data_IF_714041016307
#
_entry.id   IF_714041016307
#
_cell.length_a   1.000
_cell.length_b   1.000
_cell.length_c   1.000
_cell.angle_alpha   90.00
_cell.angle_beta   90.00
_cell.angle_gamma   90.00
#
_symmetry.space_group_name_H-M   'P 1'
#
loop_
_entity.id
_entity.type
_entity.pdbx_description
1 polymer ?
#
# COMPACT_ATOMS: atom_id res chain seq x y z
N UNK A 1 -11.68 -19.48 -9.49
CA UNK A 1 -11.36 -19.00 -9.98
C UNK A 1 -11.33 -18.42 -9.76
N UNK A 2 -11.18 -17.48 -9.29
CA UNK A 2 -10.91 -16.84 -8.79
C UNK A 2 -9.82 -15.85 -9.46
N UNK A 3 -10.69 -15.72 -8.62
CA UNK A 3 -10.03 -14.75 -8.25
C UNK A 3 -8.70 -14.02 -8.04
N UNK A 4 -7.65 -14.01 -8.00
CA UNK A 4 -6.71 -13.30 -8.56
C UNK A 4 -6.77 -12.37 -9.44
N UNK A 5 -7.77 -13.04 -10.12
CA UNK A 5 -7.48 -11.77 -11.83
C UNK A 5 -8.06 -10.95 -11.51
N UNK A 6 -8.87 -10.52 -10.04
CA UNK A 6 -9.57 -9.39 -9.67
C UNK A 6 -8.10 -8.56 -9.14
N UNK A 7 -7.34 -9.09 -8.71
CA UNK A 7 -6.42 -8.72 -8.14
C UNK A 7 -6.25 -7.46 -8.02
N UNK A 8 -6.09 -5.85 -7.45
CA UNK A 8 -5.52 -4.54 -7.51
C UNK A 8 -4.86 -4.43 -6.51
N UNK A 9 -3.80 -3.58 -6.71
CA UNK A 9 -2.94 -3.04 -6.36
C UNK A 9 -2.97 -1.59 -6.64
N UNK A 10 -3.42 -1.12 -5.21
CA UNK A 10 -2.89 0.58 -4.93
C UNK A 10 -1.60 1.43 -4.25
N UNK A 11 -1.20 2.17 -4.84
CA UNK A 11 0.24 2.64 -4.45
C UNK A 11 -0.45 4.05 -4.59
N UNK A 12 -0.36 4.36 -2.37
CA UNK A 12 -0.76 5.86 -2.26
C UNK A 12 0.48 6.43 -1.76
N UNK A 13 1.34 6.89 -2.49
CA UNK A 13 2.79 7.80 -2.51
C UNK A 13 3.02 9.33 -3.22
N UNK A 14 3.03 10.32 -2.79
CA UNK A 14 3.56 11.35 -3.60
C UNK A 14 4.45 11.40 -4.31
N UNK A 15 5.77 10.48 -4.28
CA UNK A 15 7.37 10.57 -5.19
C UNK A 15 6.79 9.66 -6.29
N UNK A 16 7.16 9.79 -7.84
CA UNK A 16 6.86 9.97 -8.75
C UNK A 16 7.82 8.22 -8.74
N UNK A 17 8.87 8.14 -8.20
CA UNK A 17 10.16 7.23 -8.12
C UNK A 17 9.62 6.20 -7.72
N UNK A 18 9.01 6.42 -6.43
CA UNK A 18 8.28 5.25 -6.23
C UNK A 18 7.07 4.44 -6.71
N UNK A 19 6.31 5.48 -7.25
CA UNK A 19 4.94 4.82 -8.00
C UNK A 19 5.51 3.94 -9.24
N UNK A 20 6.81 4.61 -9.98
CA UNK A 20 7.54 4.44 -11.11
C UNK A 20 8.10 2.79 -10.70
N UNK A 21 8.41 2.28 -9.56
CA UNK A 21 9.43 0.99 -9.41
C UNK A 21 8.29 0.08 -9.17
N UNK A 22 6.88 0.57 -8.45
CA UNK A 22 6.36 -0.16 -8.21
C UNK A 22 5.24 -0.63 -9.80
N UNK A 23 4.99 0.52 -10.39
CA UNK A 23 4.74 0.01 -11.64
C UNK A 23 5.18 -1.02 -12.81
N UNK A 24 6.89 -0.66 -12.64
CA UNK A 24 7.59 -2.03 -13.44
C UNK A 24 7.51 -3.79 -12.56
N UNK A 25 7.54 -4.14 -11.39
CA UNK A 25 6.85 -5.05 -10.65
C UNK A 25 5.65 -5.19 -10.73
N UNK A 26 4.66 -4.48 -11.17
CA UNK A 26 3.07 -5.46 -10.61
C UNK A 26 2.78 -5.63 -12.16
N UNK A 27 3.26 -4.80 -12.95
CA UNK A 27 2.93 -5.14 -14.45
C UNK A 27 4.02 -6.45 -14.74
N UNK A 28 4.84 -6.41 -14.47
CA UNK A 28 5.35 -8.38 -14.72
C UNK A 28 4.42 -9.19 -14.25
N UNK A 29 3.81 -8.96 -12.90
CA UNK A 29 3.34 -9.96 -12.59
C UNK A 29 1.62 -9.85 -12.82
N UNK A 30 1.27 -9.17 -13.74
CA UNK A 30 -0.03 -9.25 -14.05
C UNK A 30 -0.93 -8.98 -13.22
N UNK A 31 -0.75 -7.74 -12.07
CA UNK A 31 -1.22 -7.51 -11.37
C UNK A 31 -1.80 -5.93 -11.85
N UNK A 32 -3.42 -5.50 -11.43
CA UNK A 32 -4.12 -3.97 -11.75
C UNK A 32 -3.41 -3.09 -10.94
N UNK A 33 -3.11 -2.02 -11.49
CA UNK A 33 -2.10 -0.98 -10.60
C UNK A 33 -3.03 0.52 -10.70
N UNK A 34 -3.38 0.90 -9.51
CA UNK A 34 -3.71 2.43 -9.26
C UNK A 34 -2.93 2.86 -8.62
N UNK A 35 -2.40 4.62 -8.80
CA UNK A 35 -2.11 5.60 -8.21
C UNK A 35 -2.95 6.59 -6.80
N UNK A 36 -2.69 6.38 -5.99
CA UNK A 36 -3.22 7.73 -5.44
C UNK A 36 -2.14 8.95 -4.88
N UNK A 37 -1.82 9.83 -5.31
CA UNK A 37 -0.57 11.06 -4.35
C UNK A 37 -0.99 11.52 -3.08
N UNK A 38 -1.94 11.20 -2.43
CA UNK A 38 -2.84 11.99 -1.74
C UNK A 38 -3.96 10.95 -0.64
N UNK A 39 -4.69 11.44 0.29
CA UNK A 39 -5.09 10.60 1.42
C UNK A 39 -6.42 10.78 0.37
N UNK A 40 -6.65 12.23 -0.18
CA UNK A 40 -8.13 12.36 -0.52
C UNK A 40 -8.48 11.49 -2.23
N UNK A 41 -7.29 11.73 -2.58
CA UNK A 41 -7.31 10.46 -3.65
C UNK A 41 -7.41 9.33 -3.39
N UNK A 42 -6.95 8.57 -2.38
CA UNK A 42 -6.48 7.51 -1.98
C UNK A 42 -8.16 7.23 -1.09
N UNK A 43 -8.79 7.81 -0.82
CA UNK A 43 -10.44 7.35 -0.54
C UNK A 43 -11.09 7.19 -1.92
N UNK A 44 -10.90 8.13 -2.70
CA UNK A 44 -11.78 8.01 -4.10
C UNK A 44 -11.32 6.46 -4.78
N UNK A 45 -10.22 6.56 -4.61
CA UNK A 45 -9.79 4.71 -5.69
C UNK A 45 -10.19 3.75 -4.97
N UNK A 46 -10.23 3.81 -3.49
CA UNK A 46 -10.88 2.77 -2.91
C UNK A 46 -12.35 2.54 -3.16
N UNK A 47 -13.07 3.74 -3.16
CA UNK A 47 -14.26 3.84 -2.94
C UNK A 47 -14.61 3.00 -4.70
N UNK A 48 -13.80 3.86 -5.61
CA UNK A 48 -14.04 3.22 -6.78
C UNK A 48 -13.84 2.08 -7.70
N UNK A 49 -12.53 1.60 -7.09
CA UNK A 49 -12.52 -0.17 -7.57
C UNK A 49 -11.57 -0.08 -6.30
N UNK A 50 -12.21 -0.94 -5.43
CA UNK A 50 -11.49 -1.26 -4.20
C UNK A 50 -10.07 -2.43 -4.43
N UNK A 51 -8.69 -1.97 -3.97
CA UNK A 51 -8.11 -3.14 -3.70
C UNK A 51 -8.45 -4.14 -3.48
N UNK A 52 -7.29 -5.21 -3.25
CA UNK A 52 -6.96 -6.38 -2.28
C UNK A 52 -5.80 -5.96 -1.33
N UNK A 53 -4.76 -5.05 -2.48
CA UNK A 53 -4.10 -4.81 -1.62
C UNK A 53 -3.31 -3.12 -1.81
N UNK A 54 -3.28 -2.36 -0.64
CA UNK A 54 -2.27 -1.04 -0.40
C UNK A 54 -0.98 -1.25 -0.05
N UNK A 55 -0.47 -0.53 -0.95
CA UNK A 55 1.12 0.13 -0.08
C UNK A 55 0.72 1.37 0.39
N UNK A 56 1.03 2.04 0.96
CA UNK A 56 0.38 3.36 2.02
C UNK A 56 2.11 4.01 2.51
N UNK A 57 2.41 5.10 1.65
CA UNK A 57 3.16 5.68 2.51
C UNK A 57 2.85 6.71 3.65
N UNK A 58 3.92 7.27 5.01
CA UNK A 58 3.34 8.00 5.84
C UNK A 58 3.45 9.28 5.64
N UNK A 59 4.35 9.60 4.54
CA UNK A 59 4.35 11.04 4.54
C UNK A 59 3.59 11.53 3.33
N UNK A 60 2.45 12.19 3.60
CA UNK A 60 1.52 12.33 2.41
C UNK A 60 1.45 13.85 2.66
N UNK A 61 0.94 14.62 1.33
CA UNK A 61 0.90 15.89 1.54
C UNK A 61 -0.45 16.55 2.54
N UNK A 62 -1.62 15.56 2.50
CA UNK A 62 -2.41 15.76 2.99
C UNK A 62 -2.70 15.10 4.33
N UNK A 63 -1.63 14.48 5.35
CA UNK A 63 -1.64 13.85 6.44
C UNK A 63 -0.66 12.78 6.38
N UNK A 64 -0.59 12.06 7.35
CA UNK A 64 0.16 10.65 7.63
C UNK A 64 -0.87 9.46 7.44
N UNK A 65 0.12 8.56 6.45
CA UNK A 65 -0.80 7.23 6.12
C UNK A 65 -1.25 6.73 7.71
N UNK A 66 -0.63 6.60 8.58
CA UNK A 66 -0.72 5.60 9.76
C UNK A 66 -2.20 6.04 9.95
N UNK A 67 -2.54 7.37 10.22
CA UNK A 67 -3.87 7.78 10.63
C UNK A 67 -5.06 7.42 9.58
N UNK A 68 -4.86 6.86 8.40
CA UNK A 68 -5.71 6.32 7.33
C UNK A 68 -6.21 5.28 7.83
N UNK A 69 -5.09 4.11 7.87
CA UNK A 69 -5.27 2.87 8.37
C UNK A 69 -6.90 2.42 8.95
N UNK A 70 -7.03 2.87 10.13
CA UNK A 70 -8.30 2.70 11.05
C UNK A 70 -9.91 3.31 9.47
N UNK A 71 -9.60 4.09 8.81
CA UNK A 71 -10.19 4.10 8.27
C UNK A 71 -10.52 3.27 7.08
N UNK A 72 -9.31 2.81 6.43
CA UNK A 72 -9.31 1.60 5.38
C UNK A 72 -9.76 0.04 6.60
N UNK A 73 -9.12 -0.21 7.25
CA UNK A 73 -9.62 -1.69 8.24
C UNK A 73 -11.06 -1.20 8.07
N UNK A 74 -11.55 -0.33 9.10
CA UNK A 74 -13.35 -0.45 9.07
C UNK A 74 -14.04 -0.02 7.57
N UNK A 75 -14.28 0.78 6.57
CA UNK A 75 -14.38 0.07 5.06
C UNK A 75 -14.49 -0.90 4.32
N UNK A 76 -13.03 -1.32 4.39
CA UNK A 76 -12.64 -2.16 3.31
C UNK A 76 -11.48 -3.23 4.69
N UNK A 77 -12.43 -3.50 5.11
CA UNK A 77 -11.54 -5.16 5.84
C UNK A 77 -11.16 -5.93 5.13
N UNK A 78 -11.03 -6.19 4.41
CA UNK A 78 -10.74 -7.77 3.20
C UNK A 78 -9.34 -7.02 2.42
N UNK A 79 -9.02 -5.64 2.28
CA UNK A 79 -7.97 -5.05 2.06
C UNK A 79 -6.90 -4.90 2.60
N UNK A 80 -5.31 -5.67 2.33
CA UNK A 80 -4.17 -5.44 3.20
C UNK A 80 -3.62 -4.13 3.24
N UNK A 81 -2.75 -3.71 3.99
CA UNK A 81 -2.47 -2.58 4.12
C UNK A 81 -0.83 -2.78 4.76
N UNK A 82 0.06 -2.15 3.64
CA UNK A 82 1.74 -2.48 4.30
C UNK A 82 1.64 -1.00 3.88
N UNK A 83 2.37 -0.38 5.00
CA UNK A 83 2.80 0.60 5.10
C UNK A 83 4.56 1.02 4.86
N UNK A 84 4.57 1.87 3.60
CA UNK A 84 6.02 2.19 3.38
C UNK A 84 6.73 3.60 3.78
N UNK A 85 8.01 3.51 4.31
CA UNK A 85 8.03 4.99 5.00
C UNK A 85 9.09 5.10 4.67
N UNK A 86 10.13 6.72 4.59
CA UNK A 86 11.73 6.46 4.73
C UNK A 86 11.68 7.12 6.64
N UNK A 87 10.73 6.80 7.40
CA UNK A 87 11.35 7.21 8.98
C UNK A 87 10.38 6.03 9.50
N UNK A 88 11.24 5.00 9.50
CA UNK A 88 10.82 3.63 10.64
C UNK A 88 11.36 3.68 11.50
N UNK A 89 10.93 4.30 12.54
CA UNK A 89 11.26 4.11 13.76
C UNK A 89 10.02 3.14 14.23
N UNK A 90 10.74 2.65 15.98
CA UNK A 90 10.12 1.45 16.43
C UNK A 90 8.27 2.20 16.92
N UNK A 91 8.57 3.55 16.83
CA UNK A 91 7.13 4.15 17.55
C UNK A 91 6.34 4.07 16.28
N UNK A 92 6.76 4.42 14.92
CA UNK A 92 5.68 4.20 14.26
C UNK A 92 5.70 2.94 13.67
N UNK A 93 6.71 2.38 13.61
CA UNK A 93 6.55 0.53 13.48
C UNK A 93 4.99 0.20 14.10
N UNK A 94 5.12 0.57 15.68
CA UNK A 94 3.81 0.13 16.52
C UNK A 94 2.76 0.51 16.26
N UNK A 95 2.57 1.95 15.94
CA UNK A 95 1.57 2.62 15.57
C UNK A 95 0.83 1.83 14.57
N UNK A 96 1.40 1.55 13.58
CA UNK A 96 1.18 0.89 12.35
C UNK A 96 0.17 -0.44 12.15
N UNK A 97 0.96 -1.50 13.33
CA UNK A 97 0.57 -2.24 13.58
C UNK A 97 -0.81 -2.48 14.47
N UNK A 98 -0.52 -1.58 15.79
CA UNK A 98 -2.01 -0.92 16.32
C UNK A 98 -3.08 -1.01 15.66
N UNK A 99 -2.73 0.11 14.34
CA UNK A 99 -3.97 0.48 13.97
C UNK A 99 -4.08 -0.43 12.84
N UNK A 100 -3.42 -1.79 12.59
CA UNK A 100 -4.42 -2.55 11.75
C UNK A 100 -3.30 -3.22 10.45
N UNK A 101 -2.45 -2.44 10.28
CA UNK A 101 -1.07 -2.27 8.78
C UNK A 101 -0.56 -4.05 9.01
N UNK A 102 -0.86 -4.41 7.76
CA UNK A 102 -0.45 -6.07 8.00
C UNK A 102 1.07 -6.06 7.26
N UNK A 103 1.73 -5.12 7.37
CA UNK A 103 2.76 -4.81 7.33
C UNK A 103 3.46 -4.42 7.08
N UNK A 104 5.03 -3.42 7.29
CA UNK A 104 5.86 -2.26 6.99
C UNK A 104 7.19 -2.55 6.10
N UNK A 105 7.18 -1.55 5.26
CA UNK A 105 8.76 -1.57 4.61
C UNK A 105 9.19 -0.51 4.71
N UNK A 106 10.47 -0.24 5.38
CA UNK A 106 11.23 1.12 4.99
C UNK A 106 12.20 1.49 3.64
N UNK A 107 11.97 2.54 3.37
CA UNK A 107 12.55 2.99 2.72
C UNK A 107 14.11 2.97 2.26
N UNK A 108 14.96 3.02 1.65
CA UNK A 108 14.69 2.29 0.18
C UNK A 108 14.52 0.99 -0.04
N UNK A 109 13.53 1.15 -1.17
CA UNK A 109 12.70 0.05 -1.36
C UNK A 109 13.57 -0.28 -2.78
N UNK A 110 13.89 -1.97 -2.92
CA UNK A 110 14.44 -1.91 -3.84
C UNK A 110 13.28 -3.41 -4.32
N UNK A 111 13.30 -4.39 -5.80
CA UNK A 111 12.82 -4.77 -6.39
C UNK A 111 12.88 -5.92 -5.56
N UNK A 112 13.53 -6.53 -4.73
CA UNK A 112 13.84 -8.15 -4.20
C UNK A 112 13.15 -8.04 -3.37
N UNK A 113 12.50 -6.63 -2.56
CA UNK A 113 11.80 -6.75 -1.35
C UNK A 113 10.39 -6.11 -1.63
N UNK A 114 10.56 -5.54 -2.49
CA UNK A 114 8.83 -5.68 -2.93
C UNK A 114 8.62 -7.26 -3.22
N UNK A 115 9.50 -7.47 -4.03
CA UNK A 115 8.88 -9.31 -4.60
C UNK A 115 8.35 -9.70 -3.32
N UNK A 116 9.21 -10.10 -2.71
CA UNK A 116 9.57 -10.75 -1.21
C UNK A 116 8.22 -10.78 -0.93
N UNK A 117 7.91 -9.49 -0.37
CA UNK A 117 6.64 -8.93 0.21
C UNK A 117 5.13 -9.10 -0.34
N UNK A 118 5.14 -9.27 -1.80
CA UNK A 118 3.91 -9.75 -2.49
C UNK A 118 4.03 -11.03 -2.29
N UNK A 119 5.24 -12.20 -2.57
CA UNK A 119 5.22 -12.84 -2.51
C UNK A 119 4.43 -13.83 -0.78
N UNK A 120 4.97 -13.38 0.16
CA UNK A 120 4.06 -13.79 1.31
C UNK A 120 2.54 -13.28 1.68
N UNK A 121 2.38 -12.22 0.65
CA UNK A 121 0.93 -11.48 1.09
C UNK A 121 0.03 -12.83 0.49
N UNK A 122 0.44 -12.74 -1.41
CA UNK A 122 -0.02 -14.28 -1.77
C UNK A 122 -0.72 -15.70 -1.07
N UNK A 123 0.33 -15.95 -0.04
CA UNK A 123 -0.27 -17.06 0.71
C UNK A 123 -1.36 -16.84 1.84
#
# INVERSE_FOLDING_TARGET
MRESVHSKVLIIDDEPDICFLFDRILHKRNLKTGYAYNLAEAARAMYTDTPSLVFLDNNLPDGQGIDFIPYLKLHYPDTRVIVVTANDTPYDKKRAFQRGADGFLSKPLSLDLINRTLDKIKE
#
